data_IF_607476365283
#
_entry.id   IF_607476365283
#
_cell.length_a   1.000
_cell.length_b   1.000
_cell.length_c   1.000
_cell.angle_alpha   90.00
_cell.angle_beta   90.00
_cell.angle_gamma   90.00
#
_symmetry.space_group_name_H-M   'P 1'
#
loop_
_entity.id
_entity.type
_entity.pdbx_description
1 polymer ?
#
# COMPACT_ATOMS: atom_id res chain seq x y z
N UNK A 1 6.71 12.17 -11.91
CA UNK A 1 5.14 11.42 -11.96
C UNK A 1 6.14 10.52 -10.74
N UNK A 2 4.85 9.96 -10.33
CA UNK A 2 5.21 9.15 -9.08
C UNK A 2 3.86 7.99 -9.29
N UNK A 3 4.24 7.32 -8.61
CA UNK A 3 2.97 5.84 -8.70
C UNK A 3 3.55 5.14 -7.43
N UNK A 4 2.38 4.39 -6.95
CA UNK A 4 2.46 3.19 -6.00
C UNK A 4 1.77 2.26 -6.62
N UNK A 5 2.60 1.24 -5.88
CA UNK A 5 1.99 -0.28 -5.87
C UNK A 5 1.39 -1.44 -5.31
N UNK A 6 0.04 -1.79 -5.26
CA UNK A 6 0.30 -2.92 -3.88
C UNK A 6 -0.05 -4.39 -4.68
N UNK A 7 0.94 -5.47 -4.50
CA UNK A 7 1.11 -6.69 -4.85
C UNK A 7 0.70 -7.42 -4.10
N UNK A 8 -0.37 -8.37 -4.35
CA UNK A 8 -0.73 -9.35 -3.53
C UNK A 8 1.09 -11.03 -4.05
N UNK A 9 1.53 -10.58 -3.17
CA UNK A 9 2.64 -11.83 -2.91
C UNK A 9 2.32 -13.49 -3.38
N UNK A 10 1.25 -14.20 -2.89
CA UNK A 10 0.67 -15.13 -3.35
C UNK A 10 -0.23 -15.29 -4.81
N UNK A 11 -0.92 -14.62 -5.33
CA UNK A 11 -1.03 -14.66 -6.46
C UNK A 11 -0.05 -13.90 -7.60
N UNK A 12 0.59 -13.30 -7.36
CA UNK A 12 1.82 -12.36 -7.87
C UNK A 12 1.06 -11.38 -8.98
N UNK A 13 -0.09 -10.76 -8.21
CA UNK A 13 -1.00 -9.97 -9.11
C UNK A 13 -1.19 -8.48 -8.40
N UNK A 14 -1.22 -7.29 -9.24
CA UNK A 14 -1.24 -5.73 -8.89
C UNK A 14 -2.88 -5.91 -8.15
N UNK A 15 -2.53 -5.42 -6.81
CA UNK A 15 -4.35 -5.63 -6.63
C UNK A 15 -4.69 -4.31 -6.54
N UNK A 16 -3.89 -3.03 -6.53
CA UNK A 16 -4.13 -1.76 -6.89
C UNK A 16 -3.21 -0.70 -7.26
N UNK A 17 -3.46 0.04 -7.76
CA UNK A 17 -2.45 1.08 -8.39
C UNK A 17 -3.20 2.54 -8.15
N UNK A 18 -1.45 3.61 -7.83
CA UNK A 18 -2.34 4.98 -7.76
C UNK A 18 -1.15 5.52 -8.34
N UNK A 19 -1.48 6.91 -8.99
CA UNK A 19 -0.33 7.93 -9.96
C UNK A 19 -0.84 9.33 -9.29
N UNK A 20 0.25 10.36 -9.15
CA UNK A 20 0.47 11.19 -9.15
C UNK A 20 1.31 12.27 -9.58
N UNK A 21 0.85 13.33 -10.21
CA UNK A 21 2.36 14.73 -10.46
C UNK A 21 2.80 15.36 -9.17
N UNK A 22 2.33 15.28 -8.39
CA UNK A 22 2.54 16.08 -7.04
C UNK A 22 3.25 15.49 -6.06
N UNK A 23 3.26 14.14 -5.58
CA UNK A 23 3.79 13.31 -4.92
C UNK A 23 3.43 11.82 -4.51
N UNK A 24 4.99 11.23 -3.64
CA UNK A 24 4.21 9.62 -4.02
C UNK A 24 3.23 9.47 -2.78
N UNK A 25 2.80 10.47 -1.55
CA UNK A 25 2.20 10.27 -0.58
C UNK A 25 0.30 10.12 -1.71
N UNK A 26 0.32 11.02 -2.43
CA UNK A 26 -0.75 11.24 -3.15
C UNK A 26 -1.29 10.07 -3.73
N UNK A 27 -0.07 9.47 -4.68
CA UNK A 27 -0.16 8.14 -5.67
C UNK A 27 -0.59 7.04 -4.23
N UNK A 28 0.09 6.87 -3.21
CA UNK A 28 -0.30 6.01 -2.17
C UNK A 28 -1.70 6.11 -1.59
N UNK A 29 -2.46 7.02 -1.55
CA UNK A 29 -3.53 7.62 -0.76
C UNK A 29 -4.65 7.05 -2.19
N UNK A 30 -4.39 7.38 -3.06
CA UNK A 30 -5.29 6.56 -4.28
C UNK A 30 -4.77 5.28 -4.33
N UNK A 31 -3.79 4.65 -4.20
CA UNK A 31 -4.11 3.14 -4.35
C UNK A 31 -5.15 2.51 -3.04
N UNK A 32 -4.70 2.87 -2.01
CA UNK A 32 -5.64 2.79 -0.82
C UNK A 32 -7.11 3.11 -1.07
N UNK A 33 -7.15 4.22 -1.31
CA UNK A 33 -8.80 4.26 -2.02
C UNK A 33 -9.41 3.27 -2.86
N UNK A 34 -8.38 2.42 -3.66
CA UNK A 34 -8.66 1.74 -4.70
C UNK A 34 -9.41 0.16 -3.77
N UNK A 35 -8.16 -0.21 -2.94
CA UNK A 35 -8.29 -1.13 -2.02
C UNK A 35 -9.82 -1.49 -1.38
N UNK A 36 -10.06 -0.25 -0.84
CA UNK A 36 -11.25 0.11 0.28
C UNK A 36 -12.49 0.00 -0.76
N UNK A 37 -12.40 0.55 -1.84
CA UNK A 37 -13.68 0.40 -2.85
C UNK A 37 -13.71 -1.15 -2.91
N UNK A 38 -12.91 -1.60 -3.48
CA UNK A 38 -12.91 -3.27 -3.57
C UNK A 38 -13.17 -4.33 -2.41
N UNK A 39 -13.18 -3.43 -0.86
CA UNK A 39 -13.72 -4.04 0.28
C UNK A 39 -12.33 -5.25 0.19
N UNK A 40 -10.98 -5.17 -0.10
CA UNK A 40 -9.56 -5.92 0.32
C UNK A 40 -9.46 -5.68 1.52
N UNK A 41 -9.31 -6.60 2.25
CA UNK A 41 -8.81 -6.48 3.71
C UNK A 41 -7.24 -7.18 3.42
N UNK A 42 -6.71 -6.10 4.10
CA UNK A 42 -4.81 -6.59 4.14
C UNK A 42 -4.75 -7.29 5.10
N UNK A 43 -4.29 -8.63 5.53
CA UNK A 43 -3.74 -9.30 6.93
C UNK A 43 -2.37 -9.54 6.71
N UNK A 44 -1.76 -9.24 5.97
CA UNK A 44 -0.29 -9.03 6.22
C UNK A 44 0.23 -8.02 5.30
N UNK A 45 1.42 -7.32 5.43
CA UNK A 45 2.13 -6.20 4.73
C UNK A 45 3.27 -6.33 4.53
N UNK A 46 4.08 -5.82 3.94
CA UNK A 46 5.32 -6.18 3.91
C UNK A 46 6.16 -5.02 3.74
N UNK A 47 6.54 -3.97 4.32
CA UNK A 47 7.03 -2.71 4.41
C UNK A 47 8.51 -3.44 4.34
N UNK A 48 9.37 -2.07 3.18
CA UNK A 48 10.54 -1.68 3.08
C UNK A 48 10.75 -0.24 4.08
N UNK A 49 12.37 0.03 3.96
CA UNK A 49 12.72 1.17 4.71
C UNK A 49 12.02 2.54 4.38
N UNK A 50 11.65 2.15 3.16
CA UNK A 50 11.29 4.12 2.98
C UNK A 50 9.33 4.06 3.68
N UNK A 51 8.82 3.16 4.27
CA UNK A 51 8.00 3.29 4.68
C UNK A 51 7.94 3.92 5.84
N UNK A 52 7.31 5.26 5.73
CA UNK A 52 6.96 6.46 7.35
C UNK A 52 6.14 5.77 8.35
N UNK A 53 6.27 5.74 9.59
CA UNK A 53 5.74 5.05 10.60
C UNK A 53 4.31 5.05 10.61
N UNK A 54 3.83 6.38 9.62
CA UNK A 54 2.19 7.23 9.74
C UNK A 54 1.59 6.00 8.97
N UNK A 55 2.04 4.97 7.72
CA UNK A 55 1.68 4.26 7.04
C UNK A 55 1.27 3.03 7.69
N UNK A 56 1.57 2.96 8.75
CA UNK A 56 1.35 1.51 9.94
C UNK A 56 -0.10 2.24 10.63
N UNK A 57 -0.39 3.14 10.24
CA UNK A 57 -1.57 3.28 11.43
C UNK A 57 -3.06 3.59 10.72
N UNK A 58 -2.54 3.08 8.84
CA UNK A 58 -3.45 3.22 7.98
C UNK A 58 -3.89 0.81 8.24
N UNK A 59 -3.29 0.53 8.79
CA UNK A 59 -3.23 -1.29 8.72
C UNK A 59 -3.28 -2.01 9.97
N UNK A 60 -4.01 -1.31 10.81
CA UNK A 60 -4.02 -1.78 12.72
C UNK A 60 -4.06 -2.91 13.02
N UNK A 61 -4.81 -4.12 11.98
CA UNK A 61 -5.16 -4.84 12.42
C UNK A 61 -4.32 -6.20 11.43
N UNK A 62 -3.17 -5.52 10.98
CA UNK A 62 -2.25 -6.61 9.73
C UNK A 62 -1.12 -6.72 10.42
N UNK A 63 -0.55 -8.00 9.92
CA UNK A 63 0.71 -8.32 10.47
C UNK A 63 1.89 -7.52 9.39
N UNK A 64 2.77 -7.05 10.20
CA UNK A 64 3.85 -6.02 9.64
C UNK A 64 4.71 -6.43 9.68
N UNK A 65 5.51 -6.66 8.44
CA UNK A 65 6.87 -7.14 7.97
C UNK A 65 7.83 -6.13 8.04
N UNK A 66 8.57 -5.50 8.59
CA UNK A 66 9.44 -4.36 7.64
C UNK A 66 11.19 -5.28 7.52
N UNK A 67 10.93 -5.48 6.37
CA UNK A 67 12.80 -5.31 5.85
C UNK A 67 13.32 -4.81 6.03
N UNK A 68 14.69 -4.49 6.34
CA UNK A 68 16.32 -3.48 6.22
C UNK A 68 16.39 -3.48 5.02
#
# INVERSE_FOLDING_TARGET
MYSFFIFDLGSNLIVAYGYSLKSEREAYEMALEVLRDLGVKVDSLRADKYYSKSILDDFPDSEIYLIP
#
